data_IF_424334569481
#
_entry.id   IF_424334569481
#
_cell.length_a   1.000
_cell.length_b   1.000
_cell.length_c   1.000
_cell.angle_alpha   90.00
_cell.angle_beta   90.00
_cell.angle_gamma   90.00
#
_symmetry.space_group_name_H-M   'P 1'
#
loop_
_entity.id
_entity.type
_entity.pdbx_description
1 polymer ?
#
# COMPACT_ATOMS: atom_id res chain seq x y z
N UNK A 1 -5.03 -12.60 13.94
CA UNK A 1 -4.21 -11.16 13.71
C UNK A 1 -4.21 -11.12 11.70
N UNK A 2 -4.83 -10.64 11.46
CA UNK A 2 -4.94 -10.53 9.80
C UNK A 2 -3.60 -10.15 9.88
N UNK A 3 -2.51 -10.69 9.03
CA UNK A 3 -1.46 -9.94 8.11
C UNK A 3 -2.20 -8.96 7.15
N UNK A 4 -2.00 -8.17 6.89
CA UNK A 4 -2.43 -7.66 5.64
C UNK A 4 -1.46 -7.74 4.85
N UNK A 5 -2.42 -8.18 3.67
CA UNK A 5 -1.75 -8.89 2.26
C UNK A 5 -0.86 -7.95 1.81
N UNK A 6 0.49 -8.33 0.63
CA UNK A 6 1.19 -6.91 0.27
C UNK A 6 -0.17 -6.24 -0.69
N UNK A 7 0.10 -4.56 -0.42
CA UNK A 7 -0.85 -3.87 -1.14
C UNK A 7 -0.78 -4.09 -2.89
N UNK A 8 -1.64 -3.80 -3.70
CA UNK A 8 -1.99 -3.83 -4.74
C UNK A 8 -2.85 -2.69 -5.54
N UNK A 9 -2.67 -2.73 -6.90
CA UNK A 9 -3.34 -1.28 -7.03
C UNK A 9 -5.00 -1.53 -7.01
N UNK A 10 -5.29 -2.63 -7.23
CA UNK A 10 -6.78 -2.19 -6.56
C UNK A 10 -7.02 -2.46 -5.06
N UNK A 11 -6.23 -2.76 -4.35
CA UNK A 11 -6.49 -2.49 -2.86
C UNK A 11 -6.26 -0.98 -2.25
N UNK A 12 -5.13 -0.42 -3.32
CA UNK A 12 -4.84 1.19 -2.79
C UNK A 12 -6.29 1.60 -3.39
N UNK A 13 -6.70 1.40 -4.86
CA UNK A 13 -7.64 2.11 -5.29
C UNK A 13 -9.42 1.82 -4.48
N UNK A 14 -9.24 0.82 -4.38
CA UNK A 14 -10.69 0.20 -3.19
C UNK A 14 -10.39 1.12 -1.91
N UNK A 15 -9.19 0.68 -1.00
CA UNK A 15 -9.25 1.19 0.36
C UNK A 15 -8.80 3.14 0.52
N UNK A 16 -8.80 3.39 -0.57
CA UNK A 16 -8.40 5.31 -0.57
C UNK A 16 -9.72 6.05 -1.52
N UNK A 17 -10.37 5.54 -2.81
CA UNK A 17 -11.13 5.59 -3.35
C UNK A 17 -12.82 4.93 -3.41
N UNK A 18 -12.70 3.78 -3.30
CA UNK A 18 -13.45 2.78 -3.49
C UNK A 18 -13.37 2.25 -5.42
N UNK A 19 -13.35 3.45 -5.76
CA UNK A 19 -12.98 2.82 -6.84
C UNK A 19 -12.41 4.00 -8.05
N UNK A 20 -11.66 3.34 -9.30
CA UNK A 20 -10.96 3.98 -10.39
C UNK A 20 -11.68 5.23 -10.53
N UNK A 21 -13.27 5.51 -10.87
CA UNK A 21 -13.82 6.54 -11.75
C UNK A 21 -13.20 7.69 -10.18
N UNK A 22 -13.90 7.27 -9.10
CA UNK A 22 -13.55 8.31 -8.22
C UNK A 22 -11.66 8.82 -7.95
N UNK A 23 -11.30 7.68 -7.67
CA UNK A 23 -10.02 7.79 -8.25
C UNK A 23 -9.54 9.27 -9.12
N UNK A 24 -10.10 8.85 -10.42
CA UNK A 24 -9.54 9.40 -11.75
C UNK A 24 -9.81 11.12 -11.41
N UNK A 25 -11.46 11.21 -10.52
CA UNK A 25 -12.24 12.52 -10.76
C UNK A 25 -11.61 13.36 -9.43
N UNK A 26 -10.85 12.64 -8.36
CA UNK A 26 -9.87 12.95 -7.24
C UNK A 26 -8.60 13.71 -7.86
N UNK A 27 -8.66 13.42 -9.22
CA UNK A 27 -7.16 14.08 -9.31
C UNK A 27 -7.55 15.03 -10.70
N UNK A 28 -8.65 15.69 -10.98
CA UNK A 28 -9.35 15.88 -12.18
C UNK A 28 -9.07 15.53 -13.51
N UNK A 29 -8.89 14.03 -13.42
CA UNK A 29 -9.25 13.32 -14.29
C UNK A 29 -10.20 12.64 -14.85
N UNK A 30 -10.36 12.63 -16.55
CA UNK A 30 -11.62 12.00 -17.15
C UNK A 30 -11.48 10.84 -17.09
N UNK A 31 -12.22 9.82 -18.21
CA UNK A 31 -11.81 8.69 -18.29
C UNK A 31 -11.73 8.19 -19.81
N UNK A 32 -11.01 9.33 -20.57
CA UNK A 32 -10.47 9.29 -21.94
C UNK A 32 -9.13 8.38 -21.69
N UNK A 33 -8.59 7.82 -22.44
CA UNK A 33 -7.26 7.45 -22.88
C UNK A 33 -6.03 7.53 -22.28
N UNK A 34 -6.22 9.17 -22.04
CA UNK A 34 -4.83 9.86 -22.24
C UNK A 34 -4.82 10.83 -20.51
N UNK A 35 -6.64 10.63 -20.10
CA UNK A 35 -6.43 10.78 -18.60
C UNK A 35 -6.28 9.58 -18.00
N UNK A 36 -6.59 8.16 -18.77
CA UNK A 36 -6.06 7.15 -17.67
C UNK A 36 -5.07 6.45 -17.48
N UNK A 37 -3.56 7.25 -18.77
CA UNK A 37 -2.23 6.92 -19.07
C UNK A 37 -2.20 7.68 -17.34
N UNK A 38 -2.14 9.22 -17.51
CA UNK A 38 -1.66 9.71 -16.55
C UNK A 38 -2.43 8.95 -14.91
N UNK A 39 -3.30 8.65 -14.74
CA UNK A 39 -3.66 8.11 -13.55
C UNK A 39 -3.52 7.06 -13.49
N UNK A 40 -2.74 6.04 -14.38
CA UNK A 40 -2.21 4.95 -14.70
C UNK A 40 -0.30 5.03 -13.68
N UNK A 41 -0.32 6.13 -14.37
CA UNK A 41 1.20 6.41 -13.67
C UNK A 41 0.89 6.80 -12.37
N UNK A 42 -0.01 7.72 -12.03
CA UNK A 42 0.06 8.34 -10.55
C UNK A 42 -0.22 6.77 -9.94
N UNK A 43 -1.29 5.95 -9.98
CA UNK A 43 -1.30 5.19 -9.24
C UNK A 43 -0.46 3.65 -9.18
N UNK A 44 1.03 3.75 -9.99
CA UNK A 44 1.89 2.84 -10.07
C UNK A 44 2.73 3.87 -9.17
N UNK A 45 2.84 4.97 -8.66
CA UNK A 45 3.63 5.75 -7.78
C UNK A 45 2.99 5.30 -6.18
N UNK A 46 1.90 5.47 -5.95
CA UNK A 46 0.99 5.32 -4.82
C UNK A 46 1.08 3.62 -4.51
N UNK A 47 1.15 3.05 -5.51
CA UNK A 47 1.70 1.23 -5.27
C UNK A 47 2.98 1.27 -4.56
N UNK A 48 3.49 1.66 -5.41
CA UNK A 48 5.77 1.59 -4.89
C UNK A 48 5.66 2.29 -3.45
N UNK A 49 4.68 3.39 -3.21
CA UNK A 49 4.95 4.09 -1.51
C UNK A 49 4.24 2.83 -0.95
N UNK A 50 2.87 2.14 -1.28
CA UNK A 50 2.46 1.51 -0.30
C UNK A 50 2.71 0.10 0.25
N UNK A 51 3.73 -0.76 -0.81
CA UNK A 51 4.40 -1.45 -0.88
C UNK A 51 5.86 -1.67 -0.16
N UNK A 52 6.35 -0.06 0.06
CA UNK A 52 7.73 0.23 0.47
C UNK A 52 7.07 0.02 2.17
N UNK A 53 6.36 1.18 2.58
CA UNK A 53 5.75 0.86 3.81
C UNK A 53 4.90 -0.50 4.35
N UNK A 54 4.49 -1.34 3.54
CA UNK A 54 4.18 -2.87 4.19
C UNK A 54 5.24 -3.47 4.21
N UNK A 55 6.39 -3.33 3.34
CA UNK A 55 8.00 -3.87 3.68
C UNK A 55 8.66 -3.82 4.89
N UNK A 56 8.82 -2.28 5.46
CA UNK A 56 8.69 -1.28 6.41
C UNK A 56 8.60 -2.11 7.81
N UNK A 57 7.18 -2.24 7.83
CA UNK A 57 6.48 -2.70 8.73
C UNK A 57 6.38 -4.25 9.01
N UNK A 58 6.73 -5.09 7.94
CA UNK A 58 7.03 -6.81 7.94
C UNK A 58 8.69 -6.77 8.55
N UNK A 59 9.39 -5.46 8.22
CA UNK A 59 11.10 -6.13 9.36
C UNK A 59 10.94 -5.69 10.18
N UNK A 60 9.73 -4.34 10.35
CA UNK A 60 10.23 -3.80 11.94
C UNK A 60 9.28 -4.95 12.84
N UNK A 61 8.10 -5.52 12.26
CA UNK A 61 7.63 -6.80 13.09
C UNK A 61 8.21 -8.20 13.11
N UNK A 62 9.39 -8.40 12.28
CA UNK A 62 10.59 -9.38 12.15
C UNK A 62 11.56 -8.92 13.24
N UNK A 63 11.87 -7.90 13.47
CA UNK A 63 12.99 -6.87 14.41
C UNK A 63 12.03 -7.09 15.42
N UNK A 64 11.01 -6.57 15.98
CA UNK A 64 10.47 -7.04 17.48
C UNK A 64 10.27 -8.23 17.92
N UNK A 65 9.97 -9.29 16.65
CA UNK A 65 9.90 -10.42 16.90
C UNK A 65 11.28 -11.36 17.87
N UNK A 66 12.11 -11.06 16.89
CA UNK A 66 13.76 -11.29 17.74
C UNK A 66 13.75 -11.07 19.05
N UNK A 67 13.57 -9.25 19.42
CA UNK A 67 13.78 -8.67 20.55
C UNK A 67 13.24 -9.46 21.79
N UNK A 68 12.13 -9.59 21.28
CA UNK A 68 10.88 -10.11 22.82
C UNK A 68 11.85 -11.57 22.65
N UNK A 69 11.74 -12.61 21.87
CA UNK A 69 12.30 -13.96 21.98
C UNK A 69 14.12 -13.46 23.06
N UNK A 70 14.97 -12.93 22.88
CA UNK A 70 15.85 -12.61 23.34
C UNK A 70 16.01 -12.06 24.87
N UNK A 71 15.15 -11.44 24.96
CA UNK A 71 14.50 -10.73 26.72
C UNK A 71 13.97 -11.75 27.11
N UNK A 72 12.94 -12.90 26.22
CA UNK A 72 12.49 -14.02 27.61
C UNK A 72 13.58 -14.91 27.65
N UNK A 73 14.66 -15.29 27.43
CA UNK A 73 15.40 -16.16 27.51
C UNK A 73 16.51 -15.67 28.48
N UNK A 74 16.20 -14.51 29.12
CA UNK A 74 17.23 -14.64 30.27
C UNK A 74 16.09 -14.51 31.29
N UNK A 75 15.85 -15.23 32.03
CA UNK A 75 15.08 -15.59 33.13
C UNK A 75 15.87 -16.98 33.80
#
# INVERSE_FOLDING_TARGET
>A
MSSKPRPTKYSVIKDGWGSRPNFQYSYGLKMTPEDLEEGEEILNQLLKNAIADWEDERKQRAGQSNVAQVLGNYQ
#
